data_IF_356441254531
#
_entry.id   IF_356441254531
#
_cell.length_a   1.000
_cell.length_b   1.000
_cell.length_c   1.000
_cell.angle_alpha   90.00
_cell.angle_beta   90.00
_cell.angle_gamma   90.00
#
_symmetry.space_group_name_H-M   'P 1'
#
loop_
_entity.id
_entity.type
_entity.pdbx_description
1 polymer ?
#
# COMPACT_ATOMS: atom_id res chain seq x y z
N UNK A 1 25.38 26.16 -1.36
CA UNK A 1 24.47 24.59 -1.89
C UNK A 1 23.50 24.83 -0.69
N UNK A 2 22.10 24.31 -1.50
CA UNK A 2 21.53 24.11 -0.05
C UNK A 2 21.40 22.74 0.15
N UNK A 3 21.29 22.06 1.39
CA UNK A 3 21.58 20.52 2.02
C UNK A 3 20.33 19.94 0.90
N UNK A 4 20.26 19.00 0.20
CA UNK A 4 19.38 18.15 -0.32
C UNK A 4 18.82 17.11 0.28
N UNK A 5 18.91 17.07 1.93
CA UNK A 5 18.49 16.54 2.85
C UNK A 5 16.94 17.48 3.72
N UNK A 6 17.31 18.41 3.27
CA UNK A 6 16.77 19.60 4.37
C UNK A 6 15.56 20.29 3.21
N UNK A 7 16.12 20.27 1.66
CA UNK A 7 15.44 20.84 1.04
C UNK A 7 13.96 20.34 0.53
N UNK A 8 14.02 18.92 1.07
CA UNK A 8 13.01 17.66 1.18
C UNK A 8 11.64 18.49 2.08
N UNK A 9 11.92 18.67 3.16
CA UNK A 9 11.39 19.21 4.14
C UNK A 9 11.03 20.90 4.34
N UNK A 10 9.59 20.64 4.76
CA UNK A 10 8.78 21.83 4.95
C UNK A 10 9.28 22.61 5.57
N UNK A 11 9.49 24.27 5.35
CA UNK A 11 10.41 25.07 6.05
C UNK A 11 9.72 25.33 7.50
N UNK A 12 8.61 24.62 7.50
CA UNK A 12 7.68 24.71 9.26
C UNK A 12 8.31 23.56 9.89
N UNK A 13 8.44 22.64 9.03
CA UNK A 13 8.95 21.28 9.85
C UNK A 13 10.19 21.51 10.00
N UNK A 14 10.87 21.86 9.68
CA UNK A 14 12.59 22.09 10.17
C UNK A 14 12.27 23.26 11.33
N UNK A 15 11.60 24.35 11.18
CA UNK A 15 11.45 25.38 12.15
C UNK A 15 11.50 24.20 13.34
N UNK A 16 10.14 23.59 13.78
CA UNK A 16 9.64 23.31 14.92
C UNK A 16 10.50 21.91 15.54
N UNK A 17 11.20 21.71 14.17
CA UNK A 17 12.14 20.36 14.39
C UNK A 17 13.25 19.91 14.01
N UNK A 18 14.13 21.02 14.09
CA UNK A 18 15.38 20.74 13.42
C UNK A 18 16.24 20.55 14.38
N UNK A 19 16.53 20.61 15.64
CA UNK A 19 17.49 20.17 16.86
C UNK A 19 16.75 18.41 16.54
N UNK A 20 16.15 18.32 16.44
CA UNK A 20 16.00 16.37 16.76
C UNK A 20 16.53 15.62 15.21
N UNK A 21 16.04 16.62 14.20
CA UNK A 21 16.25 16.56 12.63
C UNK A 21 17.94 16.71 13.22
N UNK A 22 19.18 17.25 13.34
CA UNK A 22 20.40 17.66 13.75
C UNK A 22 20.73 16.18 14.74
N UNK A 23 20.17 16.57 15.80
CA UNK A 23 20.26 14.67 16.41
C UNK A 23 20.17 13.59 16.02
N UNK A 24 19.40 13.46 15.41
CA UNK A 24 19.41 12.42 14.50
C UNK A 24 20.17 11.83 13.44
N UNK A 25 20.22 12.90 12.32
CA UNK A 25 20.68 12.74 10.96
C UNK A 25 21.90 13.74 10.58
N UNK A 26 22.41 14.14 12.13
CA UNK A 26 23.93 15.43 11.83
C UNK A 26 25.13 14.34 11.78
N UNK A 27 25.09 13.12 11.87
CA UNK A 27 26.01 12.10 11.99
C UNK A 27 26.01 11.39 10.48
N UNK A 28 25.02 11.82 10.11
CA UNK A 28 25.01 11.05 8.18
C UNK A 28 25.01 12.60 6.93
N UNK A 29 24.86 13.66 7.69
CA UNK A 29 25.05 14.55 6.68
C UNK A 29 26.83 15.51 6.94
N UNK A 30 27.79 15.15 5.98
CA UNK A 30 29.24 15.82 6.24
C UNK A 30 28.97 17.15 5.99
N UNK A 31 27.95 18.38 5.84
CA UNK A 31 27.74 19.45 5.75
C UNK A 31 27.74 20.02 7.19
N UNK A 32 26.76 19.29 8.00
CA UNK A 32 26.28 19.41 9.57
C UNK A 32 27.08 19.20 10.27
N UNK A 33 28.23 18.21 10.19
CA UNK A 33 28.83 17.45 10.83
C UNK A 33 30.23 18.24 11.35
N UNK A 34 30.50 19.23 10.05
CA UNK A 34 31.60 20.15 10.18
C UNK A 34 31.06 21.48 11.31
N UNK A 35 29.73 21.84 11.34
CA UNK A 35 29.11 22.96 12.08
C UNK A 35 29.08 22.61 13.46
N UNK A 36 28.94 21.11 13.60
CA UNK A 36 28.86 20.53 15.51
C UNK A 36 30.20 20.84 16.46
N UNK A 37 31.38 20.94 15.81
CA UNK A 37 32.13 21.41 15.88
C UNK A 37 32.70 22.62 16.77
N UNK A 38 31.84 23.30 16.98
CA UNK A 38 31.42 24.86 17.69
C UNK A 38 30.72 24.85 18.86
N UNK A 39 30.06 23.57 19.86
CA UNK A 39 29.88 23.40 20.81
C UNK A 39 30.51 22.76 21.98
N UNK A 40 30.58 23.72 23.28
CA UNK A 40 31.68 23.31 24.14
C UNK A 40 31.14 21.86 24.56
N UNK A 41 31.95 21.18 24.50
CA UNK A 41 31.57 19.77 25.46
C UNK A 41 31.57 20.19 26.61
N UNK A 42 30.48 19.76 27.66
CA UNK A 42 30.15 19.97 28.92
C UNK A 42 29.86 18.82 29.36
N UNK A 43 30.84 18.51 30.34
CA UNK A 43 30.60 16.96 30.99
C UNK A 43 29.87 16.54 32.45
N UNK A 44 28.58 17.04 32.42
CA UNK A 44 28.03 16.52 33.54
C UNK A 44 26.28 16.14 33.23
N UNK A 45 25.95 14.88 32.97
CA UNK A 45 24.52 14.54 32.82
C UNK A 45 23.75 14.19 33.92
N UNK A 46 23.27 15.72 34.58
CA UNK A 46 22.36 15.84 36.16
C UNK A 46 21.67 17.22 36.04
N UNK A 47 20.87 17.53 36.13
CA UNK A 47 19.67 18.30 35.89
C UNK A 47 19.42 19.57 35.06
N UNK A 48 18.82 18.49 33.89
CA UNK A 48 18.20 19.54 33.62
C UNK A 48 16.23 19.31 33.82
N UNK A 49 15.65 19.77 34.56
CA UNK A 49 14.64 19.49 35.15
C UNK A 49 13.12 19.24 33.75
N UNK A 50 13.30 18.70 33.40
CA UNK A 50 11.66 18.61 32.94
C UNK A 50 10.37 19.15 33.06
N UNK A 51 9.89 20.39 32.54
CA UNK A 51 9.27 20.94 32.78
C UNK A 51 7.58 20.15 32.05
N UNK A 52 6.67 20.47 32.76
CA UNK A 52 5.25 19.39 32.76
C UNK A 52 4.66 19.22 31.50
N UNK A 53 5.23 19.88 30.36
CA UNK A 53 4.46 20.31 29.03
C UNK A 53 4.68 18.98 28.03
N UNK A 54 5.62 18.14 28.64
CA UNK A 54 5.91 16.98 27.32
C UNK A 54 5.12 15.41 27.46
N UNK A 55 4.31 15.48 28.61
CA UNK A 55 3.60 13.73 27.99
C UNK A 55 2.67 14.08 27.23
N UNK A 56 1.81 13.33 26.41
CA UNK A 56 0.84 12.80 25.63
C UNK A 56 0.26 12.56 26.83
N UNK A 57 -1.14 13.34 27.23
CA UNK A 57 -2.17 12.70 27.81
C UNK A 57 -2.73 11.04 27.73
N UNK A 58 -2.51 10.60 26.73
CA UNK A 58 -2.82 9.34 26.13
C UNK A 58 -1.73 8.48 26.71
N UNK A 59 -0.73 8.52 26.76
CA UNK A 59 -0.04 7.90 26.87
C UNK A 59 0.61 7.44 28.54
N UNK A 60 0.50 8.94 29.14
CA UNK A 60 0.58 8.73 30.89
C UNK A 60 0.04 7.78 31.56
N UNK A 61 -1.01 7.19 31.46
CA UNK A 61 -1.90 5.79 31.83
C UNK A 61 -1.46 4.27 31.42
N UNK A 62 -1.02 4.35 30.57
CA UNK A 62 -0.08 2.55 29.97
C UNK A 62 1.23 2.59 30.35
N UNK A 63 1.24 1.30 32.04
CA UNK A 63 2.07 0.92 32.21
C UNK A 63 2.80 -0.32 31.62
N UNK A 64 2.98 -0.27 30.78
CA UNK A 64 3.23 -1.41 30.07
C UNK A 64 4.32 -1.07 28.87
N UNK A 65 4.99 -2.50 28.44
CA UNK A 65 6.22 -1.99 27.88
C UNK A 65 5.64 -1.82 26.06
N UNK A 66 6.22 -0.59 25.62
CA UNK A 66 5.93 -0.02 24.24
C UNK A 66 6.11 -0.75 23.29
N UNK A 67 6.83 -2.07 23.28
CA UNK A 67 6.82 -2.95 22.64
C UNK A 67 7.14 -4.11 23.45
N UNK A 68 5.50 -5.09 22.74
CA UNK A 68 5.43 -6.54 23.03
C UNK A 68 6.12 -7.36 22.17
N UNK A 69 7.53 -8.63 22.44
CA UNK A 69 7.54 -9.12 21.61
C UNK A 69 5.99 -10.28 20.95
N UNK A 70 6.05 -10.92 19.59
CA UNK A 70 4.54 -10.91 18.87
C UNK A 70 4.76 -12.67 19.33
N UNK A 71 3.10 -12.92 19.40
CA UNK A 71 2.92 -14.32 19.99
C UNK A 71 3.49 -15.52 19.34
N UNK A 72 3.49 -16.73 19.66
CA UNK A 72 4.26 -17.80 18.90
C UNK A 72 3.11 -18.13 17.84
N UNK A 73 1.86 -17.64 17.96
CA UNK A 73 1.28 -18.45 16.63
C UNK A 73 1.59 -16.82 15.39
N UNK A 74 1.51 -15.92 15.63
CA UNK A 74 2.49 -14.93 14.62
C UNK A 74 3.71 -14.96 13.87
N UNK A 75 4.80 -16.16 14.54
CA UNK A 75 5.89 -16.39 14.18
C UNK A 75 6.15 -17.23 12.83
N UNK A 76 4.54 -18.20 12.84
CA UNK A 76 4.48 -19.81 12.05
C UNK A 76 4.62 -18.53 10.40
N UNK A 77 4.83 -17.51 10.59
CA UNK A 77 4.57 -16.98 8.70
C UNK A 77 6.06 -16.71 8.07
N UNK A 78 7.19 -16.94 9.16
CA UNK A 78 8.77 -16.86 9.35
C UNK A 78 9.33 -18.13 8.66
N UNK A 79 9.30 -17.99 7.19
CA UNK A 79 9.81 -19.13 5.78
C UNK A 79 11.32 -18.72 6.23
N UNK A 80 12.52 -19.76 6.88
CA UNK A 80 13.80 -19.57 6.72
C UNK A 80 14.18 -20.55 5.25
N UNK A 81 14.99 -19.74 4.76
CA UNK A 81 15.62 -19.85 3.30
C UNK A 81 16.98 -20.17 3.27
N UNK A 82 17.13 -21.79 2.80
CA UNK A 82 18.60 -22.30 2.93
C UNK A 82 18.80 -22.67 1.64
N UNK A 83 20.22 -20.91 0.97
CA UNK A 83 20.28 -21.48 0.28
C UNK A 83 21.30 -22.86 -0.36
N UNK A 84 21.05 -23.19 -1.30
CA UNK A 84 22.23 -24.28 -1.89
C UNK A 84 22.42 -23.64 -3.60
N UNK A 85 23.97 -23.60 -3.29
CA UNK A 85 24.34 -22.52 -4.30
C UNK A 85 25.47 -24.30 -4.93
N UNK A 86 24.70 -24.46 -6.27
CA UNK A 86 25.65 -25.26 -6.91
C UNK A 86 26.62 -24.25 -8.31
N UNK A 87 27.73 -24.54 -8.06
CA UNK A 87 28.95 -23.97 -8.82
C UNK A 87 29.23 -25.71 -9.72
N UNK A 88 29.91 -25.05 -11.13
CA UNK A 88 30.60 -25.67 -12.01
C UNK A 88 30.33 -25.72 -13.64
N UNK A 89 31.32 -25.06 -14.25
CA UNK A 89 33.04 -25.40 -13.71
C UNK A 89 32.95 -25.98 -15.51
N UNK A 90 33.94 -25.47 -15.76
CA UNK A 90 34.64 -25.60 -17.62
C UNK A 90 35.58 -26.86 -17.70
N UNK A 91 35.52 -27.77 -19.01
CA UNK A 91 36.77 -28.65 -19.54
C UNK A 91 36.18 -29.00 -21.17
N UNK A 92 37.63 -28.57 -21.69
CA UNK A 92 37.74 -28.95 -23.14
C UNK A 92 38.17 -30.34 -23.49
N UNK A 93 38.06 -31.06 -24.30
CA UNK A 93 39.21 -31.49 -25.50
C UNK A 93 38.39 -32.21 -26.29
N UNK A 94 39.47 -33.06 -27.59
CA UNK A 94 39.45 -32.46 -28.94
C UNK A 94 39.70 -33.67 -29.55
N UNK A 95 38.93 -34.45 -30.52
CA UNK A 95 39.07 -35.61 -30.98
C UNK A 95 38.15 -36.46 -32.60
N UNK A 96 38.86 -35.72 -33.30
CA UNK A 96 39.32 -36.66 -34.91
C UNK A 96 37.81 -37.67 -35.48
N UNK A 97 37.36 -36.88 -36.64
CA UNK A 97 36.86 -38.13 -37.93
C UNK A 97 36.64 -39.11 -37.84
N UNK A 98 35.81 -39.45 -38.36
CA UNK A 98 35.02 -40.03 -39.71
C UNK A 98 33.99 -40.43 -40.15
N UNK A 99 33.90 -40.15 -41.68
CA UNK A 99 32.34 -40.54 -42.38
C UNK A 99 32.06 -41.28 -42.52
N UNK A 100 30.47 -42.06 -42.43
CA UNK A 100 29.83 -42.50 -42.52
C UNK A 100 28.02 -42.39 -42.52
N UNK A 101 27.45 -42.85 -43.73
CA UNK A 101 26.26 -42.04 -44.50
C UNK A 101 25.08 -43.13 -43.59
N UNK A 102 24.01 -41.87 -43.48
CA UNK A 102 23.12 -41.94 -42.73
C UNK A 102 21.93 -41.42 -44.18
N UNK A 103 21.05 -41.95 -44.96
CA UNK A 103 19.86 -41.56 -45.25
C UNK A 103 18.79 -41.45 -44.56
N UNK A 104 17.52 -40.54 -45.20
CA UNK A 104 16.89 -39.48 -44.60
C UNK A 104 16.03 -39.02 -43.10
N UNK A 105 16.82 -38.53 -42.56
CA UNK A 105 15.75 -38.46 -41.41
C UNK A 105 15.17 -36.87 -41.37
N UNK A 106 13.63 -36.64 -41.55
CA UNK A 106 13.28 -35.64 -42.19
C UNK A 106 13.55 -34.55 -40.96
N UNK A 107 13.50 -33.35 -42.02
CA UNK A 107 13.58 -31.72 -41.26
C UNK A 107 12.19 -31.24 -41.50
N UNK A 108 11.52 -32.05 -40.41
CA UNK A 108 10.72 -31.74 -39.85
C UNK A 108 11.59 -30.68 -38.67
N UNK A 109 12.18 -29.59 -39.46
CA UNK A 109 12.68 -28.56 -38.75
C UNK A 109 11.13 -27.56 -37.91
N UNK A 110 11.15 -28.51 -36.77
CA UNK A 110 9.68 -27.82 -35.92
C UNK A 110 10.48 -26.31 -35.49
N UNK A 111 9.71 -25.23 -35.99
CA UNK A 111 10.17 -23.88 -35.72
C UNK A 111 9.75 -24.50 -34.20
N UNK A 112 10.32 -24.46 -32.74
CA UNK A 112 9.88 -23.92 -32.02
C UNK A 112 9.91 -22.35 -32.09
N UNK A 113 8.16 -22.02 -32.30
CA UNK A 113 8.24 -20.58 -32.10
C UNK A 113 8.31 -20.24 -31.03
N UNK A 114 9.56 -19.76 -31.06
CA UNK A 114 9.95 -18.84 -29.78
C UNK A 114 9.19 -18.04 -28.98
N UNK A 115 7.90 -18.19 -28.08
CA UNK A 115 7.20 -17.74 -27.83
C UNK A 115 7.51 -17.32 -26.02
N UNK A 116 7.01 -15.90 -25.88
CA UNK A 116 7.63 -15.67 -24.61
C UNK A 116 6.81 -16.29 -23.13
N UNK A 117 7.65 -16.76 -22.19
CA UNK A 117 7.12 -17.54 -21.20
C UNK A 117 6.66 -16.75 -20.33
N UNK A 118 5.33 -16.37 -20.36
CA UNK A 118 4.06 -15.36 -19.80
C UNK A 118 4.12 -15.64 -18.61
N UNK A 119 4.37 -17.29 -17.99
CA UNK A 119 3.83 -17.91 -17.11
C UNK A 119 5.03 -17.97 -15.91
N UNK A 120 6.37 -18.23 -16.18
CA UNK A 120 7.53 -17.94 -15.78
C UNK A 120 7.77 -16.53 -15.70
N UNK A 121 7.40 -15.53 -16.26
CA UNK A 121 7.08 -13.88 -16.28
C UNK A 121 5.99 -13.80 -15.01
N UNK A 122 5.01 -14.19 -14.91
CA UNK A 122 4.35 -13.76 -13.81
C UNK A 122 4.35 -14.06 -12.52
N UNK A 123 4.44 -15.67 -12.70
CA UNK A 123 5.66 -16.02 -11.44
C UNK A 123 6.60 -15.75 -10.95
N UNK A 124 7.47 -14.80 -11.20
CA UNK A 124 8.56 -14.42 -11.16
C UNK A 124 8.32 -13.12 -10.34
N UNK A 125 7.18 -12.15 -11.37
CA UNK A 125 6.81 -11.23 -10.33
C UNK A 125 6.12 -11.07 -9.50
N UNK A 126 5.70 -12.17 -9.44
CA UNK A 126 4.23 -12.38 -8.07
C UNK A 126 5.19 -13.25 -6.83
N UNK A 127 6.66 -13.67 -7.03
CA UNK A 127 7.59 -14.39 -6.24
C UNK A 127 8.37 -12.42 -5.76
N UNK A 128 9.21 -11.90 -6.84
CA UNK A 128 9.69 -10.69 -6.09
C UNK A 128 8.01 -10.21 -5.13
N UNK A 129 7.29 -9.99 -5.05
CA UNK A 129 6.48 -9.32 -4.21
C UNK A 129 5.88 -9.76 -2.97
N UNK A 130 6.18 -11.47 -3.33
CA UNK A 130 6.07 -12.27 -1.67
C UNK A 130 7.25 -11.77 -0.90
N UNK A 131 8.51 -11.53 -1.75
CA UNK A 131 9.81 -11.55 -1.23
C UNK A 131 9.89 -10.20 -0.29
N UNK A 132 9.29 -9.10 -0.79
CA UNK A 132 9.72 -7.83 -0.72
C UNK A 132 8.19 -7.72 0.30
N UNK A 133 7.70 -8.65 0.68
CA UNK A 133 6.19 -8.30 1.42
C UNK A 133 5.45 -7.68 1.31
N UNK A 134 5.14 -6.98 -0.20
CA UNK A 134 3.96 -6.18 -0.61
C UNK A 134 3.14 -6.72 -1.06
N UNK A 135 3.10 -8.14 -1.14
CA UNK A 135 1.85 -9.06 -1.78
C UNK A 135 0.23 -8.97 -0.63
N UNK A 136 -0.24 -8.90 -1.25
CA UNK A 136 -1.31 -8.50 -0.85
C UNK A 136 -2.48 -10.02 -0.56
N UNK A 137 -2.94 -10.55 1.05
CA UNK A 137 -3.75 -11.50 1.05
C UNK A 137 -5.18 -10.72 1.36
N UNK A 138 -6.43 -10.17 0.87
CA UNK A 138 -7.54 -10.08 1.11
C UNK A 138 -8.05 -10.74 2.40
N UNK A 139 -8.50 -9.64 3.78
CA UNK A 139 -9.37 -10.14 4.65
C UNK A 139 -11.00 -10.24 3.62
N UNK A 140 -11.98 -11.26 4.16
CA UNK A 140 -12.80 -11.69 3.85
C UNK A 140 -13.99 -11.02 4.87
N UNK A 141 -14.21 -9.81 4.44
CA UNK A 141 -15.12 -8.91 5.28
C UNK A 141 -16.30 -8.60 4.83
N UNK A 142 -17.75 -8.80 5.86
CA UNK A 142 -18.97 -8.47 5.44
C UNK A 142 -19.78 -6.98 6.28
N UNK A 143 -19.65 -6.20 6.10
CA UNK A 143 -19.65 -5.02 7.34
C UNK A 143 -21.39 -4.97 7.77
N UNK A 144 -21.78 -4.69 8.99
CA UNK A 144 -23.52 -5.11 8.67
C UNK A 144 -23.91 -3.78 9.11
N UNK A 145 -24.70 -3.64 8.28
CA UNK A 145 -25.53 -2.01 8.36
C UNK A 145 -26.48 -2.13 10.10
N UNK A 146 -26.68 -3.22 10.35
CA UNK A 146 -27.51 -2.55 11.29
C UNK A 146 -26.53 -2.19 12.47
N UNK A 147 -25.19 -2.29 12.59
CA UNK A 147 -24.48 -1.98 13.66
C UNK A 147 -23.38 -1.19 13.55
N UNK A 148 -23.22 -0.14 13.01
CA UNK A 148 -21.89 0.19 12.65
C UNK A 148 -21.22 0.66 14.04
N UNK A 149 -20.00 0.39 14.04
CA UNK A 149 -18.89 -0.16 12.69
C UNK A 149 -18.61 -1.57 12.88
N UNK A 150 -19.04 -2.85 13.21
CA UNK A 150 -18.88 -4.31 13.16
C UNK A 150 -19.15 -4.80 11.69
N UNK A 151 -18.56 -5.73 11.51
CA UNK A 151 -18.69 -6.95 10.31
C UNK A 151 -18.63 -8.23 10.97
N UNK A 152 -18.23 -8.85 10.13
CA UNK A 152 -18.39 -10.66 9.91
C UNK A 152 -17.41 -10.91 9.45
N UNK A 153 -16.01 -11.16 9.82
CA UNK A 153 -14.85 -11.76 8.93
C UNK A 153 -15.00 -13.56 9.01
N UNK A 154 -14.47 -13.81 7.41
CA UNK A 154 -14.68 -15.38 6.90
C UNK A 154 -13.64 -15.59 6.47
N UNK A 155 -11.94 -15.39 6.90
CA UNK A 155 -11.10 -15.66 6.11
C UNK A 155 -10.98 -17.24 6.55
N UNK A 156 -11.32 -17.53 8.16
CA UNK A 156 -11.15 -18.59 9.10
C UNK A 156 -12.37 -19.23 9.65
N UNK A 157 -13.25 -18.94 9.05
CA UNK A 157 -14.82 -19.34 9.85
C UNK A 157 -15.05 -17.52 10.23
N UNK A 158 -16.38 -17.81 10.65
CA UNK A 158 -17.18 -16.98 10.78
C UNK A 158 -17.06 -16.22 11.89
N UNK A 159 -16.90 -14.76 12.24
CA UNK A 159 -16.05 -14.11 13.49
C UNK A 159 -16.85 -12.46 13.17
N UNK A 160 -17.51 -11.85 14.49
CA UNK A 160 -17.87 -10.79 14.45
C UNK A 160 -16.36 -9.94 15.11
N UNK A 161 -16.26 -9.06 14.34
CA UNK A 161 -15.17 -8.05 14.33
C UNK A 161 -15.94 -6.50 14.40
N UNK A 162 -14.90 -5.53 14.76
CA UNK A 162 -14.94 -4.27 14.96
C UNK A 162 -14.00 -3.53 13.68
N UNK A 163 -15.08 -3.10 12.35
CA UNK A 163 -14.22 -2.20 11.90
C UNK A 163 -13.01 -0.50 12.27
N UNK A 164 -11.89 -0.24 12.08
CA UNK A 164 -11.14 0.53 12.44
C UNK A 164 -10.41 1.33 10.78
N UNK A 165 -10.81 0.37 9.88
CA UNK A 165 -9.69 0.69 8.93
C UNK A 165 -10.58 1.52 7.83
N UNK A 166 -12.11 1.49 7.89
CA UNK A 166 -13.02 1.78 6.77
C UNK A 166 -12.94 2.94 6.71
N UNK A 167 -13.14 3.62 4.72
CA UNK A 167 -12.97 4.88 4.60
C UNK A 167 -14.64 5.74 4.42
N UNK A 168 -15.44 4.81 5.21
CA UNK A 168 -16.81 5.37 5.60
C UNK A 168 -17.08 6.19 6.70
N UNK A 169 -16.41 7.08 6.71
CA UNK A 169 -15.68 7.72 8.14
C UNK A 169 -16.76 8.13 8.94
N UNK A 170 -18.24 8.32 8.72
CA UNK A 170 -19.39 9.02 9.34
C UNK A 170 -20.83 8.20 9.26
N UNK A 171 -20.57 6.59 8.45
CA UNK A 171 -21.19 5.48 8.62
C UNK A 171 -22.89 5.88 7.69
N UNK A 172 -22.07 6.54 6.47
CA UNK A 172 -23.31 7.04 5.73
C UNK A 172 -23.86 5.69 4.46
N UNK A 173 -22.95 4.83 4.74
CA UNK A 173 -23.55 3.67 3.74
C UNK A 173 -24.31 3.24 4.08
N UNK A 174 -24.75 3.43 5.53
CA UNK A 174 -25.86 2.44 6.57
C UNK A 174 -26.55 3.33 6.78
N UNK A 175 -26.71 4.74 6.61
CA UNK A 175 -27.73 5.89 7.31
C UNK A 175 -29.20 5.77 6.44
N UNK A 176 -30.10 5.77 7.07
CA UNK A 176 -31.72 5.10 6.98
C UNK A 176 -32.05 5.98 5.87
N UNK A 177 -31.75 6.75 5.36
CA UNK A 177 -32.10 7.97 4.71
C UNK A 177 -31.21 7.87 3.45
N UNK A 178 -30.09 7.42 3.46
CA UNK A 178 -29.69 6.98 2.39
C UNK A 178 -30.03 5.53 1.20
N UNK A 179 -30.21 4.71 2.57
CA UNK A 179 -30.55 3.60 2.16
C UNK A 179 -32.38 3.40 1.47
N UNK A 180 -33.04 4.25 1.92
CA UNK A 180 -34.09 3.89 1.63
C UNK A 180 -34.10 4.83 0.22
N UNK A 181 -33.23 6.21 -0.05
CA UNK A 181 -33.45 6.62 -1.41
C UNK A 181 -32.75 5.62 -2.29
N UNK A 182 -31.97 4.68 -2.25
CA UNK A 182 -31.22 3.33 -3.08
C UNK A 182 -32.37 3.00 -3.04
N UNK A 183 -33.36 2.25 -2.40
CA UNK A 183 -34.10 1.58 -2.28
C UNK A 183 -35.19 1.75 -3.49
N UNK A 184 -35.76 3.06 -3.30
CA UNK A 184 -36.94 3.78 -3.84
C UNK A 184 -35.94 3.77 -5.74
N UNK A 185 -34.92 4.05 -5.81
CA UNK A 185 -34.19 4.78 -6.79
C UNK A 185 -33.83 2.97 -7.77
N UNK A 186 -33.94 1.84 -7.17
CA UNK A 186 -33.89 0.38 -7.44
C UNK A 186 -35.04 0.20 -8.07
N UNK A 187 -36.06 0.34 -7.53
CA UNK A 187 -37.33 -0.13 -7.76
C UNK A 187 -38.51 0.42 -9.21
N UNK A 188 -37.88 1.98 -8.40
CA UNK A 188 -38.44 2.82 -9.48
C UNK A 188 -37.57 2.42 -11.10
N UNK A 189 -36.04 2.74 -11.29
CA UNK A 189 -34.85 2.59 -12.05
C UNK A 189 -34.19 1.45 -12.79
N UNK A 190 -34.20 0.31 -11.71
CA UNK A 190 -33.62 -0.61 -12.22
C UNK A 190 -32.20 -0.42 -11.25
N UNK A 191 -31.64 -1.19 -11.58
CA UNK A 191 -30.13 -1.71 -11.10
C UNK A 191 -28.88 -0.57 -12.06
N UNK A 192 -28.88 -0.58 -12.74
CA UNK A 192 -28.43 -0.08 -14.10
C UNK A 192 -28.52 0.37 -14.90
N UNK A 193 -27.73 1.60 -15.85
CA UNK A 193 -28.16 2.96 -15.84
C UNK A 193 -28.26 2.36 -17.59
N UNK A 194 -27.59 1.63 -17.72
CA UNK A 194 -28.35 0.68 -19.09
C UNK A 194 -27.44 1.12 -20.81
N UNK A 195 -26.76 2.20 -20.46
CA UNK A 195 -25.48 2.70 -21.37
C UNK A 195 -24.86 3.80 -20.90
N UNK A 196 -24.00 4.71 -21.86
CA UNK A 196 -23.18 5.50 -21.60
C UNK A 196 -23.77 6.89 -21.45
N UNK A 197 -23.17 7.69 -20.82
CA UNK A 197 -23.55 9.31 -20.93
C UNK A 197 -24.16 9.54 -22.47
N UNK A 198 -23.69 9.36 -23.04
CA UNK A 198 -24.27 9.97 -24.57
C UNK A 198 -25.47 9.01 -25.38
N UNK A 199 -25.85 7.79 -24.53
CA UNK A 199 -26.22 6.73 -25.33
C UNK A 199 -26.96 5.93 -24.32
N UNK A 200 -28.49 6.45 -23.84
CA UNK A 200 -29.07 6.01 -23.05
C UNK A 200 -28.79 5.94 -21.43
N UNK A 201 -27.90 6.67 -21.03
CA UNK A 201 -27.20 6.10 -19.57
C UNK A 201 -27.34 7.57 -18.86
N UNK A 202 -27.89 8.76 -19.24
CA UNK A 202 -27.64 9.95 -19.04
C UNK A 202 -29.22 10.11 -18.23
N UNK A 203 -29.29 9.74 -17.05
CA UNK A 203 -30.45 9.87 -16.07
C UNK A 203 -30.87 10.99 -15.28
N UNK A 204 -32.31 11.58 -14.73
CA UNK A 204 -32.18 12.87 -14.05
C UNK A 204 -31.34 12.68 -12.62
N UNK A 205 -30.79 11.24 -12.02
CA UNK A 205 -30.07 11.19 -11.07
C UNK A 205 -28.66 11.77 -10.84
N UNK A 206 -28.06 11.99 -12.09
CA UNK A 206 -26.86 11.81 -12.61
C UNK A 206 -27.04 13.77 -13.01
N UNK A 207 -27.58 14.37 -13.27
CA UNK A 207 -27.49 15.83 -13.66
C UNK A 207 -27.72 16.18 -11.79
N UNK A 208 -29.00 15.95 -11.24
CA UNK A 208 -29.05 16.20 -10.01
C UNK A 208 -28.06 16.31 -9.17
N UNK A 209 -27.31 15.00 -9.09
CA UNK A 209 -26.34 15.13 -8.58
C UNK A 209 -24.76 15.60 -8.42
N UNK A 210 -24.65 16.10 -10.26
CA UNK A 210 -24.07 16.99 -10.86
C UNK A 210 -24.31 18.68 -10.11
N UNK A 211 -25.48 19.16 -10.14
CA UNK A 211 -25.91 19.84 -10.01
C UNK A 211 -25.86 20.25 -8.42
N UNK A 212 -26.03 19.32 -7.52
CA UNK A 212 -25.78 19.45 -6.07
C UNK A 212 -24.45 19.67 -5.84
N UNK A 213 -23.07 19.07 -6.01
CA UNK A 213 -22.20 18.52 -5.83
C UNK A 213 -21.57 20.43 -6.53
N UNK A 214 -21.99 20.70 -7.41
CA UNK A 214 -21.86 22.30 -7.89
C UNK A 214 -22.08 23.17 -6.89
N UNK A 215 -23.13 22.89 -6.75
CA UNK A 215 -23.85 23.91 -5.36
C UNK A 215 -22.52 23.97 -4.15
N UNK A 216 -22.91 22.63 -3.71
CA UNK A 216 -22.02 22.23 -2.57
C UNK A 216 -20.88 23.07 -2.16
N UNK A 217 -19.95 22.77 -3.55
CA UNK A 217 -18.32 23.26 -4.17
C UNK A 217 -18.47 25.01 -3.99
N UNK A 218 -19.70 25.22 -4.96
CA UNK A 218 -19.71 26.71 -4.86
C UNK A 218 -19.01 27.11 -6.54
N UNK A 219 -19.30 25.86 -7.23
CA UNK A 219 -18.49 25.89 -8.44
C UNK A 219 -19.85 25.86 -10.01
N UNK A 220 -19.08 26.59 -11.10
CA UNK A 220 -20.56 26.59 -11.80
C UNK A 220 -21.32 25.17 -12.63
N UNK A 221 -20.53 24.13 -12.33
CA UNK A 221 -20.54 22.90 -12.92
C UNK A 221 -19.94 21.88 -12.23
N UNK A 222 -20.18 20.53 -11.84
CA UNK A 222 -19.51 19.40 -11.53
C UNK A 222 -20.26 18.30 -12.17
N UNK A 223 -18.85 17.27 -12.39
CA UNK A 223 -18.93 16.00 -13.85
C UNK A 223 -18.90 14.73 -12.61
N UNK A 224 -19.78 14.19 -12.98
CA UNK A 224 -19.27 12.29 -12.24
C UNK A 224 -18.68 11.95 -12.81
N UNK A 225 -18.02 10.97 -12.59
CA UNK A 225 -16.64 10.03 -13.07
C UNK A 225 -17.00 8.45 -12.42
N UNK A 226 -16.75 7.38 -12.99
CA UNK A 226 -17.08 6.05 -11.83
C UNK A 226 -16.13 5.55 -10.65
N UNK A 227 -14.94 7.08 -10.88
CA UNK A 227 -14.44 6.86 -9.37
C UNK A 227 -13.26 8.10 -9.44
N UNK A 228 -12.90 8.61 -8.20
CA UNK A 228 -11.90 9.57 -7.80
C UNK A 228 -11.23 9.32 -8.60
N UNK A 229 -10.48 8.14 -8.83
CA UNK A 229 -9.51 7.60 -9.21
C UNK A 229 -9.54 7.98 -10.93
N UNK A 230 -10.18 7.95 -11.27
CA UNK A 230 -10.30 7.95 -13.17
C UNK A 230 -11.05 9.39 -13.09
N UNK A 231 -11.29 10.61 -12.40
CA UNK A 231 -11.41 11.89 -12.40
C UNK A 231 -10.12 12.65 -12.38
N UNK A 232 -9.09 12.16 -11.95
CA UNK A 232 -7.92 12.99 -11.09
C UNK A 232 -6.70 12.51 -12.45
#
# INVERSE_FOLDING_TARGET
MPCPFLSRLPSAYVRNYGLNLLKSFGSHCPVVSRLATSIPNDPNPSEYAETPASRCPFLAEVSSPIVKEASQELQGDIIEFTSKTTEEGDERDVGAKTSQAVSPKSASQQIQENKFPYEDFFHEQIMRKKLDHSYRVFKKVARLASEFPTALEYTWGEQPITVWCANDYLGMSCHPVVKQAVRDAVEIYGAGAGGTRNISGNSILIEKLEQDLAELHQKEAALLFTSCFVAN
#
